data_IF_232021760035
#
_entry.id   IF_232021760035
#
_cell.length_a   1.000
_cell.length_b   1.000
_cell.length_c   1.000
_cell.angle_alpha   90.00
_cell.angle_beta   90.00
_cell.angle_gamma   90.00
#
_symmetry.space_group_name_H-M   'P 1'
#
loop_
_entity.id
_entity.type
_entity.pdbx_description
1 polymer ?
#
# COMPACT_ATOMS: atom_id res chain seq x y z
N UNK A 1 -3.12 17.97 31.21
CA UNK A 1 -3.92 16.73 31.24
C UNK A 1 -3.48 17.07 29.59
N UNK A 2 -2.81 15.42 29.28
CA UNK A 2 -2.38 14.77 27.97
C UNK A 2 -2.49 13.48 28.64
N UNK A 3 -3.75 12.76 27.60
CA UNK A 3 -4.08 11.21 27.33
C UNK A 3 -3.17 10.81 26.59
N UNK A 4 -2.38 9.74 27.13
CA UNK A 4 -1.46 8.99 25.79
C UNK A 4 -2.38 8.24 24.85
N UNK A 5 -2.66 8.79 24.27
CA UNK A 5 -2.97 7.88 22.51
C UNK A 5 -2.84 7.04 22.38
N UNK A 6 -3.94 5.73 23.14
CA UNK A 6 -3.92 4.82 22.96
C UNK A 6 -3.24 4.28 20.96
N UNK A 7 -2.05 3.93 21.25
CA UNK A 7 -2.06 3.24 20.36
C UNK A 7 -2.11 1.41 20.46
N UNK A 8 -3.57 1.28 20.14
CA UNK A 8 -4.17 -0.19 19.69
C UNK A 8 -2.79 -0.61 18.02
N UNK A 9 -1.85 -1.20 18.59
CA UNK A 9 -0.81 -1.83 17.38
C UNK A 9 -1.70 -3.08 17.39
N UNK A 10 -2.47 -3.03 16.32
CA UNK A 10 -2.72 -4.49 16.00
C UNK A 10 -1.69 -5.06 15.35
N UNK A 11 -1.45 -6.48 15.34
CA UNK A 11 -0.45 -7.38 15.35
C UNK A 11 -0.26 -7.63 13.86
N UNK A 12 1.40 -7.47 13.79
CA UNK A 12 2.32 -8.14 12.50
C UNK A 12 2.37 -9.38 12.40
N UNK A 13 1.67 -10.06 11.68
CA UNK A 13 1.69 -11.49 10.90
C UNK A 13 2.65 -11.28 9.83
N UNK A 14 3.68 -11.71 10.54
CA UNK A 14 4.59 -11.82 9.42
C UNK A 14 4.24 -13.03 8.68
N UNK A 15 4.31 -12.73 7.12
CA UNK A 15 3.88 -14.37 6.53
C UNK A 15 5.12 -15.43 6.20
N UNK A 16 5.57 -15.51 7.14
CA UNK A 16 6.48 -16.43 7.04
C UNK A 16 5.94 -18.08 6.74
N UNK A 17 5.18 -17.91 5.60
CA UNK A 17 5.01 -19.56 5.70
C UNK A 17 3.98 -19.58 4.23
N UNK A 18 3.81 -18.15 4.24
CA UNK A 18 2.70 -18.13 2.45
C UNK A 18 3.18 -18.33 1.02
N UNK A 19 2.94 -19.23 0.59
CA UNK A 19 3.53 -19.55 -0.60
C UNK A 19 3.09 -18.05 -1.52
N UNK A 20 2.51 -17.80 -1.41
CA UNK A 20 1.70 -16.70 -2.51
C UNK A 20 1.84 -15.12 -1.39
N UNK A 21 2.56 -14.52 -2.15
CA UNK A 21 2.27 -12.99 -1.72
C UNK A 21 1.19 -12.09 -2.07
N UNK A 22 0.82 -12.34 -3.31
CA UNK A 22 -0.45 -11.95 -3.39
C UNK A 22 -1.37 -12.10 -2.90
N UNK A 23 -1.37 -13.58 -2.73
CA UNK A 23 -3.20 -13.80 -1.82
C UNK A 23 -3.05 -12.94 -0.35
N UNK A 24 -1.55 -13.09 0.09
CA UNK A 24 -1.72 -12.47 1.53
C UNK A 24 -1.89 -11.06 1.30
N UNK A 25 -1.47 -9.97 0.14
CA UNK A 25 -1.98 -8.70 0.01
C UNK A 25 -3.27 -8.98 0.07
N UNK A 26 -4.09 -9.33 -1.06
CA UNK A 26 -5.21 -9.18 -0.97
C UNK A 26 -5.99 -9.31 0.35
N UNK A 27 -5.86 -10.15 1.00
CA UNK A 27 -6.41 -10.60 2.49
C UNK A 27 -6.05 -9.69 3.40
N UNK A 28 -5.05 -9.01 3.39
CA UNK A 28 -4.34 -7.82 4.20
C UNK A 28 -5.62 -6.66 3.61
N UNK A 29 -5.50 -6.14 2.71
CA UNK A 29 -5.91 -5.39 1.76
C UNK A 29 -7.98 -5.30 2.05
N UNK A 30 -8.26 -6.42 2.32
CA UNK A 30 -9.84 -6.34 2.52
C UNK A 30 -10.32 -6.32 3.70
N UNK A 31 -9.07 -6.06 4.57
CA UNK A 31 -9.80 -5.99 6.18
C UNK A 31 -9.24 -4.64 6.35
N UNK A 32 -8.69 -3.69 5.26
CA UNK A 32 -8.11 -2.43 5.69
C UNK A 32 -9.70 -1.41 5.70
N UNK A 33 -9.75 -0.50 6.89
CA UNK A 33 -10.89 0.41 7.24
C UNK A 33 -10.68 1.93 6.40
N UNK A 34 -8.95 2.10 7.46
CA UNK A 34 -9.00 3.62 7.46
C UNK A 34 -7.89 4.18 6.77
N UNK A 35 -6.90 2.81 6.73
CA UNK A 35 -5.50 3.50 5.93
C UNK A 35 -4.12 2.75 5.79
N UNK A 36 -4.02 2.62 4.66
CA UNK A 36 -2.94 1.51 4.25
C UNK A 36 -1.64 2.46 3.56
N UNK A 37 -0.56 2.31 4.56
CA UNK A 37 0.95 2.97 4.21
C UNK A 37 1.92 1.20 3.74
N UNK A 38 1.87 2.03 2.22
CA UNK A 38 2.93 1.22 1.23
C UNK A 38 4.39 1.55 1.38
N UNK A 39 5.41 1.08 1.30
CA UNK A 39 6.79 1.26 1.44
C UNK A 39 7.20 0.28 0.50
N UNK A 40 7.79 0.40 -1.08
CA UNK A 40 8.50 0.03 -2.28
C UNK A 40 9.38 -0.16 -2.42
N UNK A 41 10.24 -1.12 -2.92
CA UNK A 41 11.16 -0.44 -3.55
C UNK A 41 11.19 0.21 -4.96
N UNK A 42 11.92 0.32 -5.90
CA UNK A 42 11.89 0.66 -7.33
C UNK A 42 10.84 0.64 -8.14
N UNK A 43 10.92 -0.91 -8.28
CA UNK A 43 9.81 -2.17 -8.93
C UNK A 43 8.52 -1.90 -7.80
N UNK A 44 8.37 -1.96 -6.64
CA UNK A 44 7.02 -2.69 -6.15
C UNK A 44 5.58 -1.87 -6.47
N UNK A 45 5.74 -0.54 -7.71
CA UNK A 45 4.93 0.09 -7.92
C UNK A 45 4.40 -0.65 -9.49
N UNK A 46 5.72 -1.19 -10.14
CA UNK A 46 5.37 -1.92 -11.71
C UNK A 46 4.31 -2.69 -11.44
N UNK A 47 5.09 -3.54 -10.10
CA UNK A 47 4.13 -5.35 -10.08
C UNK A 47 3.14 -5.14 -9.76
N UNK A 48 2.66 -4.06 -8.67
CA UNK A 48 1.30 -3.59 -8.31
C UNK A 48 0.33 -3.25 -9.50
N UNK A 49 0.60 -2.61 -9.99
CA UNK A 49 -0.45 -2.07 -11.50
C UNK A 49 -0.14 -3.34 -12.62
N UNK A 50 0.94 -4.12 -12.45
CA UNK A 50 1.04 -5.46 -13.85
C UNK A 50 -0.08 -6.25 -12.88
N UNK A 51 -0.72 -6.15 -11.22
CA UNK A 51 -1.63 -7.54 -10.68
C UNK A 51 -3.23 -6.50 -11.26
N UNK A 52 -3.81 -7.05 -11.82
CA UNK A 52 -5.71 -6.54 -12.14
C UNK A 52 -5.52 -7.25 -10.71
N UNK A 53 -5.54 -8.06 -9.77
CA UNK A 53 -6.28 -8.07 -8.39
C UNK A 53 -6.01 -7.51 -7.36
N UNK A 54 -4.65 -7.36 -7.40
CA UNK A 54 -4.12 -5.84 -6.40
C UNK A 54 -4.49 -4.71 -6.80
N UNK A 55 -4.41 -4.59 -8.10
CA UNK A 55 -4.84 -2.87 -8.39
C UNK A 55 -6.66 -2.54 -8.45
N UNK A 56 -7.18 -4.01 -8.47
CA UNK A 56 -8.60 -3.79 -8.13
C UNK A 56 -9.13 -4.16 -6.83
N UNK A 57 -8.07 -4.25 -6.17
CA UNK A 57 -8.34 -3.75 -4.57
C UNK A 57 -8.05 -2.55 -4.08
N UNK A 58 -6.75 -2.10 -4.53
CA UNK A 58 -6.75 -0.92 -4.26
C UNK A 58 -7.71 0.14 -4.76
N UNK A 59 -8.11 0.01 -5.87
CA UNK A 59 -9.63 0.81 -6.49
C UNK A 59 -10.59 0.79 -5.42
N UNK A 60 -11.12 -0.57 -4.99
CA UNK A 60 -11.74 -0.29 -3.94
C UNK A 60 -11.45 0.53 -3.15
N UNK A 61 -10.63 0.22 -1.89
CA UNK A 61 -10.06 1.23 -0.87
C UNK A 61 -10.26 2.92 -1.17
N UNK A 62 -9.87 3.31 -2.41
CA UNK A 62 -10.04 4.82 -2.81
C UNK A 62 -11.30 4.97 -2.98
N UNK A 63 -12.35 4.14 -3.35
CA UNK A 63 -13.75 4.03 -3.85
C UNK A 63 -14.16 4.43 -2.04
N UNK A 64 -13.85 3.30 -1.31
CA UNK A 64 -14.33 3.66 0.03
C UNK A 64 -13.66 4.60 1.08
N UNK A 65 -12.92 5.51 0.35
CA UNK A 65 -12.65 6.79 1.14
C UNK A 65 -11.00 6.70 2.23
N UNK A 66 -10.56 5.17 2.05
CA UNK A 66 -9.63 4.37 2.82
C UNK A 66 -8.58 5.65 2.19
N UNK A 67 -7.61 6.09 3.17
CA UNK A 67 -6.45 6.48 3.16
C UNK A 67 -5.27 6.20 2.46
N UNK A 68 -4.50 6.54 1.44
CA UNK A 68 -3.35 5.41 0.37
C UNK A 68 -2.36 6.26 0.31
N UNK A 69 -1.55 6.18 1.21
CA UNK A 69 0.09 6.28 1.33
C UNK A 69 1.23 5.48 0.41
N UNK A 70 1.89 6.16 -0.39
CA UNK A 70 3.43 5.41 -0.91
C UNK A 70 4.40 5.88 -0.55
N UNK A 71 5.21 5.66 -0.21
CA UNK A 71 6.45 6.00 -0.05
C UNK A 71 7.72 4.89 -1.23
N UNK A 72 8.63 4.94 -1.87
CA UNK A 72 9.04 4.96 -2.91
C UNK A 72 10.51 5.45 -2.95
N UNK A 73 11.39 5.01 -3.60
CA UNK A 73 12.44 5.65 -4.44
C UNK A 73 12.06 6.03 -5.38
N UNK A 74 12.00 7.06 -5.81
CA UNK A 74 11.57 7.69 -7.38
C UNK A 74 12.78 8.02 -8.27
N UNK A 75 13.02 7.44 -9.45
CA UNK A 75 13.87 6.88 -10.25
C UNK A 75 13.03 7.62 -11.88
N UNK A 76 14.40 7.52 -12.42
CA UNK A 76 13.69 8.24 -13.79
C UNK A 76 13.13 6.68 -14.40
N UNK A 77 13.24 5.70 -14.18
CA UNK A 77 12.83 4.44 -14.69
C UNK A 77 11.59 4.08 -14.22
N UNK A 78 11.35 4.33 -12.79
CA UNK A 78 9.58 4.19 -12.42
C UNK A 78 8.96 5.56 -12.23
N UNK A 79 9.82 6.77 -12.94
CA UNK A 79 8.23 8.16 -12.75
C UNK A 79 7.12 7.92 -12.98
N UNK A 80 7.07 6.74 -14.30
CA UNK A 80 5.54 6.54 -14.95
C UNK A 80 4.62 5.70 -14.09
N UNK A 81 5.39 4.72 -13.44
CA UNK A 81 4.40 4.12 -12.82
C UNK A 81 3.98 4.80 -11.20
N UNK A 82 5.08 5.68 -11.00
CA UNK A 82 4.20 6.77 -9.92
C UNK A 82 3.77 7.57 -10.14
N UNK A 83 3.36 8.29 -11.52
CA UNK A 83 2.37 8.95 -11.64
C UNK A 83 0.91 8.35 -11.83
N UNK A 84 1.32 7.45 -12.50
CA UNK A 84 -0.15 6.39 -12.31
C UNK A 84 -1.04 6.14 -10.82
N UNK A 85 0.22 5.99 -9.93
CA UNK A 85 -0.26 5.69 -8.38
C UNK A 85 -0.51 6.69 -7.75
N UNK A 86 -0.08 7.94 -8.23
CA UNK A 86 -0.59 9.40 -7.46
C UNK A 86 -2.04 9.93 -7.69
N UNK A 87 -2.97 9.23 -8.34
CA UNK A 87 -4.10 9.59 -8.74
C UNK A 87 -5.07 8.57 -7.36
N UNK A 88 -4.53 7.66 -7.31
CA UNK A 88 -4.96 6.62 -5.78
C UNK A 88 -4.55 7.28 -4.45
N UNK A 89 -2.89 7.30 -4.35
CA UNK A 89 -1.92 7.41 -3.24
C UNK A 89 -1.23 8.65 -2.98
N UNK A 90 -1.36 9.35 -1.95
CA UNK A 90 -0.44 9.99 -1.45
C UNK A 90 1.15 9.49 -1.26
N UNK A 91 1.50 9.69 -2.66
CA UNK A 91 3.05 9.48 -3.07
C UNK A 91 4.03 10.13 -2.77
N UNK A 92 5.23 9.94 -1.81
CA UNK A 92 6.20 10.65 -1.82
C UNK A 92 7.50 9.67 -1.55
N UNK A 93 8.64 10.43 -2.33
CA UNK A 93 9.97 9.95 -2.49
C UNK A 93 10.62 9.21 -1.46
N UNK A 94 11.24 8.36 -1.47
CA UNK A 94 12.20 8.27 -0.23
C UNK A 94 13.45 8.88 -0.18
N UNK A 95 13.80 9.65 0.85
CA UNK A 95 14.94 10.62 0.57
C UNK A 95 16.40 9.73 1.19
#
# INVERSE_FOLDING_TARGET
METPANVNSEKLESSLGIENSEEVSLQIISKIKERLDCCYDKNGSAAQIGSEPLWNAIAQLKYKGTKLRLITEITKENIAYCKTMMRYFDVRHMD
#
